data_IF_319668629510
#
_entry.id   IF_319668629510
#
_cell.length_a   1.000
_cell.length_b   1.000
_cell.length_c   1.000
_cell.angle_alpha   90.00
_cell.angle_beta   90.00
_cell.angle_gamma   90.00
#
_symmetry.space_group_name_H-M   'P 1'
#
loop_
_entity.id
_entity.type
_entity.pdbx_description
1 polymer ?
#
# COMPACT_ATOMS: atom_id res chain seq x y z
N UNK A 1 -19.76 1.91 -10.59
CA UNK A 1 -18.83 2.23 -11.74
C UNK A 1 -17.90 2.07 -11.22
N UNK A 2 -16.88 1.63 -11.17
CA UNK A 2 -15.09 1.31 -10.89
C UNK A 2 -14.62 2.21 -11.74
N UNK A 3 -14.27 3.58 -10.86
CA UNK A 3 -13.43 4.63 -11.39
C UNK A 3 -12.19 4.85 -11.05
N UNK A 4 -11.56 3.86 -11.49
CA UNK A 4 -9.80 4.03 -10.96
C UNK A 4 -9.42 4.57 -11.41
N UNK A 5 -9.43 5.91 -12.41
CA UNK A 5 -9.31 6.90 -13.00
C UNK A 5 -9.12 8.19 -12.01
N UNK A 6 -10.31 7.94 -11.23
CA UNK A 6 -10.19 8.76 -10.10
C UNK A 6 -8.86 8.04 -9.09
N UNK A 7 -8.03 8.85 -8.83
CA UNK A 7 -6.84 8.14 -7.99
C UNK A 7 -7.33 8.09 -6.48
N UNK A 8 -8.30 9.07 -6.00
CA UNK A 8 -8.71 8.80 -4.49
C UNK A 8 -9.73 8.42 -4.48
N UNK A 9 -10.79 7.88 -5.23
CA UNK A 9 -11.52 6.72 -5.81
C UNK A 9 -10.77 5.33 -5.20
N UNK A 10 -9.43 5.11 -6.06
CA UNK A 10 -9.00 3.67 -6.39
C UNK A 10 -7.98 4.00 -4.69
N UNK A 11 -7.83 4.95 -4.35
CA UNK A 11 -7.04 5.01 -2.71
C UNK A 11 -8.08 4.64 -1.71
N UNK A 12 -8.88 5.31 -1.40
CA UNK A 12 -10.68 4.90 -0.81
C UNK A 12 -10.73 3.41 -0.88
N UNK A 13 -11.07 2.61 -2.16
CA UNK A 13 -11.16 1.62 -2.22
C UNK A 13 -10.18 0.55 -1.67
N UNK A 14 -8.70 0.69 -1.91
CA UNK A 14 -7.79 -0.15 -1.47
C UNK A 14 -7.50 0.46 -0.09
N UNK A 15 -7.80 1.02 0.71
CA UNK A 15 -8.15 1.32 2.17
C UNK A 15 -8.73 0.83 2.87
N UNK A 16 -10.43 0.39 2.07
CA UNK A 16 -11.27 -0.19 2.18
C UNK A 16 -10.95 -1.64 2.93
N UNK A 17 -10.66 -2.31 1.75
CA UNK A 17 -9.82 -3.47 1.27
C UNK A 17 -8.93 -3.91 2.45
N UNK A 18 -8.33 -3.10 2.86
CA UNK A 18 -7.15 -3.40 3.91
C UNK A 18 -7.52 -3.71 5.51
N UNK A 19 -8.34 -2.47 5.25
CA UNK A 19 -9.60 -2.34 6.41
C UNK A 19 -10.31 -3.49 6.93
N UNK A 20 -10.72 -3.98 5.64
CA UNK A 20 -11.54 -5.22 5.89
C UNK A 20 -10.81 -6.60 6.06
N UNK A 21 -9.17 -6.30 5.90
CA UNK A 21 -9.16 -7.42 6.43
C UNK A 21 -7.97 -7.21 7.65
N UNK A 22 -8.74 -6.30 8.38
CA UNK A 22 -7.91 -6.23 9.65
C UNK A 22 -6.62 -5.57 9.96
N UNK A 23 -6.52 -4.42 8.80
CA UNK A 23 -5.05 -4.23 8.55
C UNK A 23 -4.98 -2.98 9.82
N UNK A 24 -3.62 -2.82 10.55
CA UNK A 24 -3.59 -1.33 11.19
C UNK A 24 -3.57 -0.33 10.52
N UNK A 25 -3.99 0.83 11.44
CA UNK A 25 -2.81 2.14 10.55
C UNK A 25 -3.16 2.11 9.73
N UNK A 26 -4.02 2.07 8.71
CA UNK A 26 -4.60 2.35 7.54
C UNK A 26 -4.91 3.52 7.57
N UNK A 27 -3.84 4.54 6.43
CA UNK A 27 -3.75 5.96 6.17
C UNK A 27 -3.83 5.99 4.49
N UNK A 28 -4.59 6.87 4.33
CA UNK A 28 -4.38 7.64 3.13
C UNK A 28 -3.96 9.00 2.60
N UNK A 29 -2.91 8.73 2.27
CA UNK A 29 -2.12 10.68 2.16
C UNK A 29 -2.00 10.76 0.64
N UNK A 30 -2.60 12.11 0.78
CA UNK A 30 -2.85 12.76 -0.65
C UNK A 30 -0.98 13.43 -0.73
N UNK A 31 -0.37 12.90 -2.57
CA UNK A 31 1.06 13.26 -2.48
C UNK A 31 0.64 14.72 -3.12
N UNK A 32 1.61 15.94 -3.15
CA UNK A 32 1.24 16.88 -3.58
C UNK A 32 3.10 17.91 -4.05
N UNK A 33 3.82 16.61 -4.08
CA UNK A 33 5.06 16.73 -4.66
C UNK A 33 5.19 16.57 -5.98
N UNK A 34 6.57 17.62 -6.44
CA UNK A 34 6.04 17.74 -8.21
C UNK A 34 7.10 16.55 -8.51
N UNK A 35 7.79 15.78 -7.65
CA UNK A 35 8.80 14.96 -7.91
C UNK A 35 8.49 13.57 -8.12
N UNK A 36 7.08 13.35 -7.60
CA UNK A 36 6.69 12.00 -7.35
C UNK A 36 5.47 12.12 -8.20
N UNK A 37 5.17 10.98 -9.03
CA UNK A 37 4.36 11.02 -9.82
C UNK A 37 2.91 10.15 -9.54
N UNK A 38 2.92 9.59 -8.48
CA UNK A 38 1.92 8.89 -7.27
C UNK A 38 0.81 10.27 -7.24
N UNK A 39 -0.21 9.90 -6.82
CA UNK A 39 -1.48 10.62 -6.63
C UNK A 39 -1.14 10.96 -5.23
N UNK A 40 -1.58 9.22 -4.67
CA UNK A 40 -1.67 8.84 -3.28
C UNK A 40 -0.67 8.04 -2.65
N UNK A 41 -0.77 7.89 -1.66
CA UNK A 41 0.13 6.82 -0.51
C UNK A 41 -1.24 6.26 0.37
N UNK A 42 -1.58 4.81 0.40
CA UNK A 42 -2.43 3.75 1.00
C UNK A 42 -0.71 3.41 1.57
N UNK A 43 -1.15 3.44 3.42
CA UNK A 43 0.01 2.73 4.07
C UNK A 43 -0.75 2.12 5.28
N UNK A 44 -0.46 0.68 5.45
CA UNK A 44 -1.22 -0.04 6.91
C UNK A 44 0.39 -1.07 6.72
N UNK A 45 -0.48 -1.07 8.50
CA UNK A 45 0.73 -2.32 8.83
C UNK A 45 0.32 -3.64 9.53
N UNK A 46 0.84 -4.61 9.49
CA UNK A 46 0.43 -5.97 9.88
C UNK A 46 0.72 -6.41 11.04
N UNK A 47 0.44 -7.44 11.59
CA UNK A 47 1.21 -7.95 12.98
C UNK A 47 2.02 -8.88 12.72
N UNK A 48 2.47 -9.31 11.60
CA UNK A 48 3.60 -10.31 11.11
C UNK A 48 3.67 -10.34 9.93
N UNK A 49 4.59 -10.84 9.50
CA UNK A 49 4.88 -11.07 7.61
C UNK A 49 3.84 -11.92 7.30
N UNK A 50 3.12 -12.60 7.49
CA UNK A 50 2.46 -13.56 7.42
C UNK A 50 0.89 -13.00 6.68
N UNK A 51 0.68 -11.53 7.97
CA UNK A 51 -0.69 -10.90 8.02
C UNK A 51 -0.10 -9.63 6.58
N UNK A 52 1.44 -9.58 6.62
CA UNK A 52 1.75 -8.28 5.48
C UNK A 52 1.37 -8.75 4.34
N UNK A 53 1.89 -10.17 4.06
CA UNK A 53 1.84 -10.94 2.76
C UNK A 53 0.43 -11.21 2.33
N UNK A 54 -0.72 -11.39 3.52
CA UNK A 54 -2.32 -11.58 3.00
C UNK A 54 -2.45 -10.55 2.70
N UNK A 55 -2.23 -9.38 3.01
CA UNK A 55 -3.13 -8.04 2.91
C UNK A 55 -2.53 -7.23 1.44
N UNK A 56 -1.49 -7.37 1.28
CA UNK A 56 -0.69 -7.31 -0.31
C UNK A 56 -1.42 -8.30 -0.86
N UNK A 57 -1.83 -9.47 -0.89
CA UNK A 57 -2.48 -10.64 -1.90
C UNK A 57 -3.59 -10.24 -1.75
N UNK A 58 -4.52 -9.53 -0.81
CA UNK A 58 -5.87 -9.32 -1.13
C UNK A 58 -5.94 -8.34 -1.62
N UNK A 59 -5.03 -7.04 -1.61
CA UNK A 59 -5.55 -5.79 -2.06
C UNK A 59 -5.22 -6.21 -4.06
N UNK A 60 -4.78 -7.06 -4.54
CA UNK A 60 -3.86 -8.12 -5.67
C UNK A 60 -5.28 -8.62 -5.95
N UNK A 61 -5.99 -9.22 -5.46
CA UNK A 61 -6.91 -9.90 -5.40
C UNK A 61 -7.72 -9.25 -5.95
N UNK A 62 -8.71 -8.73 -5.12
CA UNK A 62 -10.02 -7.93 -4.86
C UNK A 62 -9.76 -6.61 -5.89
N UNK A 63 -8.54 -6.08 -6.82
CA UNK A 63 -8.33 -5.11 -7.78
C UNK A 63 -8.12 -5.89 -8.96
N UNK A 64 -7.30 -7.01 -9.26
CA UNK A 64 -7.82 -7.45 -10.43
C UNK A 64 -8.85 -8.39 -10.80
N UNK A 65 -9.87 -8.27 -9.70
CA UNK A 65 -11.02 -8.60 -10.27
C UNK A 65 -11.62 -7.73 -10.71
N UNK A 66 -11.52 -6.83 -10.69
CA UNK A 66 -11.90 -5.06 -11.30
C UNK A 66 -10.87 -4.75 -12.52
N UNK A 67 -9.74 -5.77 -12.95
CA UNK A 67 -9.53 -5.36 -14.31
C UNK A 67 -8.21 -4.49 -14.03
N UNK A 68 -7.52 -4.42 -12.51
CA UNK A 68 -6.96 -3.87 -12.08
C UNK A 68 -5.76 -4.56 -11.76
N UNK A 69 -4.49 -4.61 -12.47
CA UNK A 69 -3.31 -4.69 -11.65
C UNK A 69 -2.19 -4.31 -11.30
N UNK A 70 -1.46 -4.22 -10.84
CA UNK A 70 -0.39 -3.66 -9.86
C UNK A 70 0.72 -3.80 -11.40
N UNK A 71 1.57 -2.03 -11.67
CA UNK A 71 2.26 -1.67 -12.33
C UNK A 71 3.40 -2.34 -11.85
N UNK A 72 3.70 -2.61 -10.86
CA UNK A 72 5.02 -3.29 -10.48
C UNK A 72 4.50 -3.29 -8.72
N UNK A 73 5.26 -4.66 -8.46
CA UNK A 73 5.50 -5.11 -6.61
C UNK A 73 6.72 -5.14 -6.59
N UNK A 74 7.49 -5.36 -5.06
CA UNK A 74 8.10 -4.91 -4.40
C UNK A 74 7.95 -4.92 -2.94
N UNK A 75 9.48 -6.18 -2.48
CA UNK A 75 9.52 -6.10 -0.98
C UNK A 75 8.78 -7.38 -0.56
N UNK A 76 8.26 -8.33 -1.88
CA UNK A 76 7.62 -9.48 -1.59
C UNK A 76 8.76 -10.63 -1.11
N UNK A 77 9.86 -10.52 -1.42
CA UNK A 77 11.21 -11.59 -0.70
C UNK A 77 11.26 -11.12 0.73
N UNK A 78 11.21 -10.17 1.15
CA UNK A 78 11.45 -9.99 2.74
C UNK A 78 9.94 -10.48 3.77
N UNK A 79 8.66 -10.04 2.76
CA UNK A 79 7.35 -10.51 3.97
C UNK A 79 7.18 -9.18 4.77
N UNK A 80 8.87 -8.66 5.05
CA UNK A 80 8.36 -7.12 6.24
C UNK A 80 7.49 -6.24 5.87
N UNK A 81 7.89 -5.80 3.98
CA UNK A 81 7.72 -4.70 3.65
C UNK A 81 6.98 -5.40 2.41
N UNK A 82 5.81 -4.31 1.68
CA UNK A 82 5.28 -5.32 0.74
C UNK A 82 4.95 -3.76 -0.29
N UNK A 83 5.60 -3.39 -1.58
CA UNK A 83 4.81 -2.36 -1.83
C UNK A 83 4.12 -2.58 -3.45
N UNK A 84 2.98 -1.78 -3.35
CA UNK A 84 2.03 -2.43 -4.57
C UNK A 84 1.65 -0.88 -5.45
N UNK A 85 2.66 -0.50 -6.90
CA UNK A 85 2.63 0.29 -7.29
C UNK A 85 1.25 0.27 -8.94
N UNK A 86 0.30 0.88 -8.15
CA UNK A 86 -0.93 1.15 -9.20
C UNK A 86 -0.73 2.49 -9.88
N UNK A 87 0.60 2.93 -9.77
CA UNK A 87 0.82 4.52 -10.88
C UNK A 87 0.42 5.74 -10.36
N UNK A 88 -1.30 5.57 -10.18
CA UNK A 88 -1.54 6.88 -9.31
C UNK A 88 -1.96 6.49 -7.77
N UNK A 89 -1.76 5.47 -7.47
CA UNK A 89 -1.48 4.98 -5.91
C UNK A 89 -0.55 4.10 -5.62
N UNK A 90 0.00 4.14 -4.67
CA UNK A 90 0.94 3.54 -4.34
C UNK A 90 0.77 3.00 -3.06
N UNK A 91 0.82 1.50 -2.68
CA UNK A 91 0.62 0.85 -1.42
C UNK A 91 1.97 0.16 -0.83
N UNK A 92 1.56 0.58 0.69
CA UNK A 92 3.13 0.27 1.18
C UNK A 92 2.11 -0.78 2.63
N UNK A 93 2.82 -1.60 2.38
CA UNK A 93 2.61 -2.82 3.86
C UNK A 93 3.22 -2.84 4.61
N UNK A 94 3.14 -3.33 5.56
CA UNK A 94 4.82 -3.50 6.71
C UNK A 94 4.58 -3.72 7.93
N UNK A 95 5.37 -4.40 8.57
CA UNK A 95 5.60 -4.59 9.67
C UNK A 95 5.89 -3.75 10.83
N UNK A 96 5.51 -2.73 11.51
CA UNK A 96 6.11 -2.00 12.49
C UNK A 96 7.25 -2.28 13.01
N UNK A 97 8.17 -2.56 13.31
CA UNK A 97 8.90 -2.70 14.14
C UNK A 97 9.94 -1.96 14.62
N UNK A 98 9.59 -0.85 15.50
CA UNK A 98 10.77 0.24 15.81
C UNK A 98 12.28 -0.15 16.12
N UNK A 99 12.61 -1.32 15.54
CA UNK A 99 14.24 -1.73 15.83
C UNK A 99 14.81 -2.13 14.00
N UNK A 100 14.16 -2.17 13.31
CA UNK A 100 14.09 -2.53 12.29
C UNK A 100 13.91 -1.74 11.13
N UNK A 101 15.47 -1.09 10.64
CA UNK A 101 14.66 -0.43 9.50
C UNK A 101 14.02 -1.34 8.51
N UNK A 102 13.36 -0.58 7.83
CA UNK A 102 12.69 -1.35 6.13
C UNK A 102 13.47 -0.28 5.27
N UNK A 103 14.37 -1.51 4.77
CA UNK A 103 15.25 -0.58 3.61
C UNK A 103 14.37 -0.78 2.11
N UNK A 104 14.56 0.35 1.16
CA UNK A 104 14.15 0.20 0.25
C UNK A 104 12.99 1.57 0.17
N UNK A 105 12.75 1.65 1.38
CA UNK A 105 11.17 2.77 1.77
C UNK A 105 11.68 3.73 2.31
N UNK A 106 11.48 5.03 1.25
CA UNK A 106 11.92 6.22 1.92
C UNK A 106 12.12 7.00 2.98
N UNK A 107 12.92 7.18 3.41
CA UNK A 107 12.89 8.04 4.89
C UNK A 107 11.80 8.67 5.44
N UNK A 108 11.78 9.80 4.44
CA UNK A 108 10.27 10.70 4.66
C UNK A 108 9.19 9.36 4.66
N UNK A 109 8.93 8.22 4.47
CA UNK A 109 7.84 7.70 4.46
C UNK A 109 8.16 6.48 5.83
N UNK A 110 9.51 6.43 6.21
CA UNK A 110 9.90 5.66 7.58
C UNK A 110 9.58 6.28 8.60
N UNK A 111 9.24 7.82 8.69
CA UNK A 111 9.44 8.87 9.60
C UNK A 111 7.73 9.43 9.72
N UNK A 112 7.09 9.24 8.51
CA UNK A 112 5.88 9.36 8.54
C UNK A 112 4.99 8.75 9.97
N UNK A 113 4.15 9.76 10.53
CA UNK A 113 3.22 8.65 11.63
C UNK A 113 1.99 9.07 11.52
#
# INVERSE_FOLDING_TARGET
MDNFNDSKALAIEIAKILDKKKAQDVRVLKVESLTVLTDYFVIASGTSTTQVASLADEVEYELSQKGLEPYSTEGHDTKNWVLLDYSNVIVHVFVPNSRVRVRGMPSSMARAR
#
